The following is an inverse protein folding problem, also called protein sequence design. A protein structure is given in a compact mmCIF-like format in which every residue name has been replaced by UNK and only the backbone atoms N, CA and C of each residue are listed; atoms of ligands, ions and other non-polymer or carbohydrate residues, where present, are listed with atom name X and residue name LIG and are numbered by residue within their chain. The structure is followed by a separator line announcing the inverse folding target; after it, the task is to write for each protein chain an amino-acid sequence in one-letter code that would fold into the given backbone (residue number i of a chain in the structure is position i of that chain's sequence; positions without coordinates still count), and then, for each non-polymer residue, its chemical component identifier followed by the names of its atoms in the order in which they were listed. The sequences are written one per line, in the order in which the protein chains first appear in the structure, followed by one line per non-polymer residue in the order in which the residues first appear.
data_IF_954563409722
#
_entry.id   IF_954563409722
#
_cell.length_a   1.000
_cell.length_b   1.000
_cell.length_c   1.000
_cell.angle_alpha   90.00
_cell.angle_beta   90.00
_cell.angle_gamma   90.00
#
_symmetry.space_group_name_H-M   'P 1'
#
loop_
_entity.id
_entity.type
_entity.pdbx_description
1 polymer ?
#
# COMPACT_ATOMS: atom_id res chain seq x y z
N UNK A 1 16.91 4.54 -1.04
CA UNK A 1 18.06 3.92 -1.92
C UNK A 1 17.33 2.61 -1.38
N UNK A 2 17.51 0.94 -1.99
CA UNK A 2 16.51 -0.24 -2.10
C UNK A 2 17.87 -1.01 -1.68
N UNK A 3 18.55 -1.09 -0.33
CA UNK A 3 19.44 -2.23 0.46
C UNK A 3 18.47 -3.20 0.40
N UNK A 4 19.37 -4.71 -0.22
CA UNK A 4 19.25 -5.67 -0.09
C UNK A 4 18.83 -6.07 1.66
N UNK A 5 19.50 -5.29 2.14
CA UNK A 5 19.41 -5.94 3.73
C UNK A 5 17.77 -6.15 4.74
N UNK A 6 17.27 -4.93 3.82
CA UNK A 6 16.05 -3.95 3.99
C UNK A 6 14.62 -5.30 3.85
N UNK A 7 14.99 -5.99 3.17
CA UNK A 7 14.09 -7.10 2.73
C UNK A 7 14.36 -8.43 3.34
N UNK A 8 13.06 -9.25 3.74
CA UNK A 8 13.50 -10.48 4.07
C UNK A 8 12.92 -11.30 3.02
N UNK A 9 13.46 -12.47 2.93
CA UNK A 9 13.18 -13.54 1.74
C UNK A 9 11.85 -14.48 2.75
N UNK A 10 10.97 -14.76 1.70
CA UNK A 10 9.68 -15.48 1.79
C UNK A 10 9.50 -16.46 1.07
N UNK A 11 9.58 -18.26 1.24
CA UNK A 11 9.76 -18.97 0.21
C UNK A 11 8.80 -20.02 0.77
N UNK A 12 8.04 -20.80 0.21
CA UNK A 12 7.29 -22.04 0.66
C UNK A 12 7.50 -23.14 1.42
N UNK A 13 6.86 -23.53 2.17
CA UNK A 13 7.26 -24.34 3.89
C UNK A 13 7.73 -25.46 3.27
N UNK A 14 7.18 -25.86 1.98
CA UNK A 14 7.32 -27.55 1.45
C UNK A 14 9.14 -27.73 0.92
N UNK A 15 10.12 -26.75 1.05
CA UNK A 15 11.44 -26.82 0.90
C UNK A 15 11.93 -26.51 2.63
N UNK A 16 11.51 -26.02 3.43
CA UNK A 16 12.57 -26.02 4.79
C UNK A 16 12.27 -27.14 5.87
N UNK A 17 11.65 -28.39 5.45
CA UNK A 17 12.16 -29.80 5.37
C UNK A 17 12.81 -30.30 4.16
N UNK A 18 14.18 -30.21 4.31
CA UNK A 18 15.09 -31.15 3.93
C UNK A 18 16.16 -30.43 2.38
N UNK A 19 17.01 -29.02 3.51
CA UNK A 19 18.43 -28.90 2.45
C UNK A 19 19.46 -29.88 3.02
N UNK A 20 19.00 -31.41 3.08
CA UNK A 20 19.99 -32.13 3.27
C UNK A 20 19.98 -32.51 1.61
N UNK A 21 21.08 -32.45 0.56
CA UNK A 21 21.09 -33.26 -0.39
C UNK A 21 20.59 -34.86 -0.46
N UNK A 22 19.24 -34.87 -0.76
CA UNK A 22 19.07 -36.39 -1.01
C UNK A 22 18.73 -36.34 -2.79
N UNK A 23 19.73 -36.88 -3.43
CA UNK A 23 19.46 -37.42 -4.65
C UNK A 23 17.72 -37.93 -4.50
N UNK A 24 16.64 -37.80 -5.02
CA UNK A 24 15.83 -38.60 -4.93
C UNK A 24 15.52 -39.36 -6.65
N UNK A 25 15.95 -40.63 -6.31
CA UNK A 25 16.52 -41.96 -7.15
C UNK A 25 14.90 -42.23 -7.90
N UNK A 26 14.23 -40.74 -8.99
CA UNK A 26 13.58 -41.40 -9.56
C UNK A 26 13.39 -40.49 -10.79
N UNK A 27 13.77 -40.47 -12.41
CA UNK A 27 13.25 -40.15 -12.74
C UNK A 27 12.88 -38.57 -13.63
N UNK A 28 12.51 -37.86 -12.77
CA UNK A 28 12.04 -36.30 -12.49
C UNK A 28 13.36 -35.67 -12.53
N UNK A 29 13.44 -34.76 -13.90
CA UNK A 29 14.00 -33.80 -13.80
C UNK A 29 14.32 -32.86 -12.80
N UNK A 30 14.36 -32.38 -11.45
CA UNK A 30 14.90 -31.89 -10.63
C UNK A 30 14.50 -30.04 -10.89
N UNK A 31 13.27 -29.71 -11.08
CA UNK A 31 12.81 -28.19 -11.03
C UNK A 31 13.51 -27.41 -9.92
N UNK A 32 14.93 -26.87 -10.08
CA UNK A 32 15.52 -25.88 -9.89
C UNK A 32 14.56 -24.73 -8.84
N UNK A 33 14.13 -24.43 -7.90
CA UNK A 33 13.45 -23.46 -7.39
C UNK A 33 14.22 -22.91 -6.62
N UNK A 34 14.04 -21.56 -7.65
CA UNK A 34 14.79 -20.45 -7.21
C UNK A 34 14.49 -19.98 -6.17
N UNK A 35 15.24 -19.69 -5.05
CA UNK A 35 14.93 -19.11 -3.75
C UNK A 35 15.51 -17.51 -3.42
N UNK A 36 15.15 -16.48 -3.14
CA UNK A 36 14.14 -16.43 -2.35
C UNK A 36 13.06 -16.36 -3.79
N UNK A 37 11.64 -16.85 -3.67
CA UNK A 37 10.65 -16.63 -4.44
C UNK A 37 9.70 -14.91 -4.32
N UNK A 38 9.87 -14.12 -3.10
CA UNK A 38 9.29 -12.90 -2.97
C UNK A 38 10.00 -12.26 -2.11
N UNK A 39 9.70 -10.88 -1.73
CA UNK A 39 10.31 -10.21 -0.68
C UNK A 39 9.53 -9.34 -0.34
N UNK A 40 9.30 -9.03 0.79
CA UNK A 40 8.13 -8.40 1.74
C UNK A 40 9.53 -7.23 2.69
N UNK A 41 9.39 -6.27 3.65
CA UNK A 41 10.20 -5.53 4.14
C UNK A 41 10.13 -6.63 5.50
N UNK A 42 11.27 -6.15 6.17
CA UNK A 42 11.79 -7.44 7.10
C UNK A 42 12.91 -6.03 8.40
N UNK A 43 12.73 -5.17 8.10
CA UNK A 43 13.77 -4.21 8.84
C UNK A 43 13.06 -2.56 9.25
N UNK A 44 13.31 -2.34 10.54
CA UNK A 44 12.90 -1.50 11.25
C UNK A 44 11.41 -1.00 10.91
N UNK A 45 10.43 -2.24 11.74
CA UNK A 45 8.88 -2.03 11.03
C UNK A 45 8.68 -1.89 12.76
N UNK A 46 7.54 -1.14 13.04
CA UNK A 46 7.15 -0.86 14.30
C UNK A 46 6.19 -2.22 14.56
N UNK A 47 6.81 -2.76 15.68
CA UNK A 47 5.33 -3.95 16.22
C UNK A 47 5.11 -3.67 17.42
N UNK A 48 3.82 -4.43 17.82
CA UNK A 48 3.95 -4.03 19.23
C UNK A 48 4.67 -5.18 20.03
N UNK A 49 4.60 -4.89 21.36
CA UNK A 49 5.38 -5.99 22.20
C UNK A 49 4.60 -6.58 23.06
N UNK A 50 5.20 -7.92 23.00
CA UNK A 50 4.20 -8.76 23.61
C UNK A 50 3.61 -8.08 25.76
N UNK A 51 2.43 -7.97 26.18
CA UNK A 51 2.14 -7.63 27.26
C UNK A 51 2.69 -8.67 28.31
N UNK A 52 3.24 -8.20 29.38
CA UNK A 52 3.40 -9.16 30.39
C UNK A 52 4.99 -9.48 30.51
N UNK A 53 5.48 -9.60 29.12
CA UNK A 53 7.00 -9.71 28.87
C UNK A 53 8.24 -9.09 29.69
N UNK A 54 9.03 -9.57 30.16
CA UNK A 54 10.22 -8.84 30.66
C UNK A 54 10.39 -7.55 30.13
N UNK A 55 10.92 -8.05 28.99
CA UNK A 55 11.14 -6.63 27.52
C UNK A 55 10.12 -5.36 27.76
N UNK A 56 8.64 -5.85 27.94
CA UNK A 56 7.71 -4.65 28.46
C UNK A 56 7.58 -3.98 29.46
N UNK A 57 7.86 -4.75 30.63
CA UNK A 57 8.21 -4.29 31.99
C UNK A 57 9.52 -3.36 32.05
N UNK A 58 10.20 -3.67 31.10
CA UNK A 58 11.57 -2.42 30.89
C UNK A 58 11.14 -1.44 30.00
N UNK A 59 10.82 -1.60 29.17
CA UNK A 59 10.41 -0.44 27.82
C UNK A 59 9.14 0.75 28.76
N UNK A 60 8.44 -0.29 29.15
CA UNK A 60 7.39 0.61 30.23
C UNK A 60 8.26 1.64 31.04
N UNK A 61 8.77 0.76 31.84
CA UNK A 61 9.86 1.64 32.70
C UNK A 61 10.71 3.07 31.98
N UNK A 62 11.38 2.47 30.99
CA UNK A 62 11.64 3.60 30.43
C UNK A 62 11.13 4.77 29.62
N UNK A 63 9.76 4.22 28.85
CA UNK A 63 8.65 5.40 29.16
C UNK A 63 7.98 5.96 29.91
N UNK A 64 7.61 5.75 31.47
CA UNK A 64 7.67 6.66 32.46
C UNK A 64 8.79 7.42 33.18
N UNK A 65 10.51 6.67 32.63
CA UNK A 65 11.45 7.54 33.20
C UNK A 65 11.40 8.89 32.24
N UNK A 66 11.60 8.38 30.84
CA UNK A 66 11.52 9.39 29.73
C UNK A 66 10.36 10.23 30.21
N UNK A 67 9.09 10.39 30.51
CA UNK A 67 8.61 11.41 30.77
C UNK A 67 8.85 11.97 31.65
N UNK A 68 9.70 11.77 33.13
CA UNK A 68 9.55 12.20 33.95
C UNK A 68 10.97 13.12 33.67
N UNK A 69 12.20 12.66 32.92
CA UNK A 69 12.94 13.54 32.72
C UNK A 69 12.65 14.11 31.46
N UNK A 70 11.48 14.80 30.90
CA UNK A 70 11.16 15.64 30.17
C UNK A 70 9.54 17.02 30.53
N UNK A 71 10.00 16.89 32.11
CA UNK A 71 9.40 17.17 32.85
C UNK A 71 8.07 17.26 33.43
N UNK A 72 7.48 15.94 32.73
CA UNK A 72 6.32 15.39 33.54
C UNK A 72 5.72 15.55 34.60
N UNK A 73 4.98 15.66 35.62
CA UNK A 73 5.30 15.49 36.79
C UNK A 73 3.60 14.97 37.35
N UNK A 74 3.74 13.51 37.50
CA UNK A 74 2.69 12.92 37.84
C UNK A 74 1.47 13.21 39.22
N UNK A 75 2.29 14.65 39.88
CA UNK A 75 1.66 14.82 40.92
C UNK A 75 0.48 16.35 40.33
N UNK A 76 1.24 17.01 39.65
CA UNK A 76 0.48 17.92 38.53
C UNK A 76 -0.55 17.55 37.67
N UNK A 77 -1.41 17.98 38.14
CA UNK A 77 -2.67 17.58 37.69
C UNK A 77 -2.77 18.27 35.86
N UNK A 78 -1.59 18.65 35.61
CA UNK A 78 -1.51 19.01 34.62
C UNK A 78 -1.27 18.46 32.96
N UNK A 79 -2.28 18.72 32.27
CA UNK A 79 -2.35 17.91 30.62
C UNK A 79 -0.97 18.03 30.11
N UNK A 80 0.06 18.39 30.74
CA UNK A 80 1.78 18.61 30.06
C UNK A 80 1.83 17.19 29.47
N UNK A 81 1.27 16.40 29.62
CA UNK A 81 1.67 15.22 29.15
C UNK A 81 1.39 14.89 27.39
N UNK A 82 0.18 15.26 27.29
CA UNK A 82 -0.47 15.81 25.69
C UNK A 82 0.24 16.74 25.11
N UNK A 83 0.46 17.54 25.51
CA UNK A 83 1.88 18.79 24.89
C UNK A 83 3.12 18.23 24.41
N UNK A 84 3.73 17.58 25.02
CA UNK A 84 4.78 16.60 24.70
C UNK A 84 4.72 15.53 23.60
N UNK A 85 3.55 14.87 23.82
CA UNK A 85 3.49 13.95 23.03
C UNK A 85 2.84 14.46 21.47
N UNK A 86 2.79 15.76 20.95
CA UNK A 86 2.78 16.19 20.34
C UNK A 86 4.33 17.33 19.65
N UNK A 87 5.14 16.98 20.71
CA UNK A 87 6.32 18.03 20.17
C UNK A 87 7.15 17.70 18.91
N UNK A 88 7.18 18.28 18.24
CA UNK A 88 7.57 18.11 17.06
C UNK A 88 9.06 17.43 17.38
N UNK A 89 9.34 16.51 15.95
CA UNK A 89 10.75 16.09 15.87
C UNK A 89 12.33 17.20 16.39
N UNK A 90 11.83 18.63 15.87
CA UNK A 90 12.84 19.83 16.20
C UNK A 90 12.48 19.93 17.96
N UNK A 91 11.50 20.32 18.89
CA UNK A 91 11.43 20.53 20.02
C UNK A 91 11.75 19.22 21.00
N UNK A 92 12.07 17.68 20.80
CA UNK A 92 12.84 17.00 20.87
C UNK A 92 14.29 17.08 20.79
N UNK A 93 14.81 17.69 19.79
CA UNK A 93 16.03 17.89 19.49
C UNK A 93 16.42 18.78 20.29
N UNK A 94 15.76 19.79 20.46
CA UNK A 94 16.06 21.05 21.12
C UNK A 94 16.27 20.90 22.72
N UNK A 95 15.42 20.17 23.25
CA UNK A 95 15.37 19.57 24.78
C UNK A 95 17.06 19.41 25.02
N UNK A 96 17.20 20.18 25.76
CA UNK A 96 18.72 19.83 26.95
C UNK A 96 17.95 19.81 28.17
N UNK A 97 18.20 17.90 28.37
CA UNK A 97 18.17 17.04 29.85
C UNK A 97 18.79 18.52 30.56
N UNK A 98 17.77 18.16 31.98
CA UNK A 98 18.17 19.24 33.31
C UNK A 98 19.30 18.44 33.32
N UNK A 99 20.47 20.16 34.12
CA UNK A 99 21.96 19.87 33.93
C UNK A 99 22.36 18.48 34.50
N UNK A 100 21.47 18.30 35.87
CA UNK A 100 21.63 17.42 36.98
C UNK A 100 22.10 15.92 37.11
N UNK A 101 21.64 15.50 35.25
CA UNK A 101 21.60 13.80 35.05
C UNK A 101 22.10 13.54 33.42
N UNK A 102 23.38 13.73 32.79
CA UNK A 102 23.64 13.70 31.51
C UNK A 102 23.64 12.12 31.46
N UNK A 103 24.50 11.15 32.64
CA UNK A 103 24.55 10.04 32.68
C UNK A 103 23.62 9.24 32.68
N UNK A 104 22.58 9.67 32.93
CA UNK A 104 21.08 8.94 33.49
C UNK A 104 20.57 9.31 31.88
N UNK A 105 20.24 10.23 31.21
CA UNK A 105 19.84 10.58 29.64
C UNK A 105 20.67 9.28 28.41
N UNK A 106 22.01 9.20 29.43
CA UNK A 106 22.67 8.47 28.01
C UNK A 106 22.72 7.26 28.67
N UNK A 107 22.01 6.60 29.90
CA UNK A 107 21.93 4.94 30.34
C UNK A 107 20.95 5.23 29.40
N UNK A 108 19.76 6.07 29.75
CA UNK A 108 18.12 5.75 29.09
C UNK A 108 17.87 5.48 27.64
N UNK A 109 19.31 6.73 26.89
CA UNK A 109 19.44 6.66 25.43
C UNK A 109 19.89 5.36 24.87
N UNK A 110 20.75 4.94 25.21
CA UNK A 110 21.51 3.48 25.49
C UNK A 110 20.40 2.06 25.24
N UNK A 111 19.71 2.33 26.41
CA UNK A 111 18.87 1.26 26.71
C UNK A 111 17.74 1.23 25.33
N UNK A 112 16.92 3.10 24.94
CA UNK A 112 16.01 2.96 23.64
C UNK A 112 16.66 2.52 22.83
N UNK A 113 17.80 2.75 22.66
CA UNK A 113 18.50 1.98 21.34
C UNK A 113 18.32 0.51 21.26
N UNK A 114 18.94 0.10 22.58
CA UNK A 114 18.85 -1.81 22.79
C UNK A 114 17.61 -2.14 22.09
N UNK A 115 16.31 -1.82 22.76
CA UNK A 115 15.28 -1.79 22.47
C UNK A 115 14.83 -1.30 20.94
N UNK A 116 15.33 -0.94 20.30
CA UNK A 116 14.86 -0.08 19.02
C UNK A 116 13.54 0.39 19.86
N UNK A 117 13.82 1.57 20.27
CA UNK A 117 11.96 1.66 21.11
C UNK A 117 11.51 2.69 20.20
N UNK A 118 10.29 2.94 19.97
CA UNK A 118 9.54 4.05 19.80
C UNK A 118 7.97 4.15 19.99
N UNK A 119 7.27 3.58 21.29
CA UNK A 119 6.89 3.95 22.12
C UNK A 119 6.56 2.80 23.02
N UNK A 120 6.16 2.83 24.71
CA UNK A 120 6.19 1.69 25.83
C UNK A 120 5.60 1.01 25.03
N UNK A 121 5.17 0.69 24.46
CA UNK A 121 3.86 -0.33 23.62
C UNK A 121 4.36 -0.74 22.22
N UNK A 122 5.32 -0.24 21.79
CA UNK A 122 6.36 -0.39 20.17
C UNK A 122 7.67 -0.13 20.23
N UNK A 123 8.32 -1.85 19.34
CA UNK A 123 9.08 -1.39 19.05
C UNK A 123 9.54 -2.05 17.54
N UNK A 124 10.95 -1.43 17.15
CA UNK A 124 10.92 -2.02 15.56
C UNK A 124 11.80 -3.35 16.03
N UNK A 125 11.13 -4.03 14.55
CA UNK A 125 11.32 -5.58 14.69
C UNK A 125 12.06 -5.59 13.30
N UNK A 126 13.49 -6.79 12.96
CA UNK A 126 13.55 -7.07 12.04
C UNK A 126 13.83 -8.79 11.74
N UNK A 127 13.79 -8.94 10.62
CA UNK A 127 13.83 -10.64 10.51
C UNK A 127 12.56 -10.93 9.21
N UNK A 128 13.17 -12.12 8.75
CA UNK A 128 12.21 -12.89 7.53
C UNK A 128 10.89 -13.45 7.98
N UNK A 129 11.04 -13.60 9.95
CA UNK A 129 9.15 -13.79 10.07
C UNK A 129 8.59 -13.09 10.28
N UNK A 130 9.11 -11.11 9.73
CA UNK A 130 8.52 -10.01 9.97
C UNK A 130 7.73 -9.95 8.50
N UNK A 131 8.49 -10.42 7.33
CA UNK A 131 8.41 -10.10 6.09
C UNK A 131 7.16 -11.69 5.56
N UNK A 132 7.48 -12.78 6.36
CA UNK A 132 6.48 -13.97 6.47
C UNK A 132 4.82 -12.49 6.87
N UNK A 133 4.69 -12.38 7.96
CA UNK A 133 3.61 -11.79 8.98
C UNK A 133 2.78 -11.46 7.58
N UNK A 134 4.00 -10.24 6.89
CA UNK A 134 3.09 -9.55 5.60
C UNK A 134 2.43 -10.44 4.76
N UNK A 135 3.39 -11.52 4.21
CA UNK A 135 2.89 -12.03 3.22
C UNK A 135 1.15 -12.72 3.48
N UNK A 136 1.56 -13.78 4.70
CA UNK A 136 0.73 -14.21 4.99
C UNK A 136 -0.51 -13.45 5.57
N UNK A 137 -0.49 -11.57 5.79
CA UNK A 137 -1.83 -10.64 5.85
C UNK A 137 -2.39 -10.33 4.42
N UNK A 138 -1.20 -10.61 3.47
CA UNK A 138 -1.95 -10.31 2.19
C UNK A 138 -2.68 -11.28 1.86
N UNK A 139 -1.93 -12.61 2.29
CA UNK A 139 -2.75 -13.68 1.64
C UNK A 139 -4.19 -14.12 2.16
N UNK A 140 -4.14 -13.38 3.62
CA UNK A 140 -5.57 -13.66 4.25
C UNK A 140 -6.60 -12.96 3.42
N UNK A 141 -6.51 -11.33 2.99
CA UNK A 141 -7.27 -10.49 2.64
C UNK A 141 -7.52 -11.03 0.66
N UNK A 142 -6.65 -11.35 0.25
CA UNK A 142 -6.60 -12.35 -1.20
C UNK A 142 -8.06 -13.39 -0.91
N UNK A 143 -7.92 -14.28 0.11
CA UNK A 143 -8.94 -15.03 0.57
C UNK A 143 -10.25 -14.30 0.90
N UNK A 144 -10.08 -13.07 1.69
CA UNK A 144 -11.32 -12.56 1.60
C UNK A 144 -11.89 -11.81 0.96
N UNK A 145 -11.18 -11.31 -0.62
CA UNK A 145 -11.58 -10.76 -1.15
C UNK A 145 -11.92 -12.07 -2.39
N UNK A 146 -11.41 -12.79 -2.25
CA UNK A 146 -11.87 -14.13 -3.30
C UNK A 146 -11.76 -15.52 -2.34
N UNK A 147 -12.91 -15.75 -1.63
CA UNK A 147 -12.65 -17.47 -1.13
C UNK A 147 -12.80 -18.34 -1.84
N UNK A 148 -12.74 -18.11 -2.98
CA UNK A 148 -12.89 -19.69 -3.75
C UNK A 148 -10.90 -19.70 -4.34
N UNK A 149 -10.68 -18.70 -3.96
CA UNK A 149 -9.07 -18.94 -4.43
C UNK A 149 -8.17 -20.56 -4.12
N UNK A 150 -7.43 -20.75 -4.70
CA UNK A 150 -6.77 -22.39 -4.08
C UNK A 150 -5.41 -21.62 -3.66
N UNK A 151 -4.79 -22.17 -2.83
CA UNK A 151 -3.02 -21.95 -2.58
C UNK A 151 -2.30 -21.40 -3.84
N UNK A 152 -2.70 -22.54 -4.76
CA UNK A 152 -1.93 -22.27 -5.86
C UNK A 152 -1.50 -21.34 -6.76
N UNK A 153 -3.30 -20.90 -6.92
CA UNK A 153 -3.55 -19.21 -7.51
C UNK A 153 -3.39 -18.31 -6.41
N UNK A 154 -3.59 -18.55 -5.09
CA UNK A 154 -2.63 -17.35 -4.08
C UNK A 154 -0.85 -17.03 -4.48
N UNK A 155 -0.35 -18.41 -4.31
CA UNK A 155 1.07 -18.26 -4.61
C UNK A 155 1.37 -17.42 -6.36
N UNK A 156 0.38 -17.96 -7.28
CA UNK A 156 0.51 -17.78 -8.98
C UNK A 156 0.53 -16.24 -8.70
N UNK A 157 -0.71 -15.55 -8.04
CA UNK A 157 -0.94 -13.52 -7.71
C UNK A 157 0.22 -12.97 -7.13
N UNK A 158 0.34 -13.40 -6.04
CA UNK A 158 1.80 -12.65 -5.12
C UNK A 158 2.82 -12.92 -5.65
N UNK A 159 3.03 -14.10 -6.61
CA UNK A 159 4.45 -13.57 -7.46
C UNK A 159 4.58 -12.89 -8.79
N UNK A 160 3.20 -13.07 -9.73
CA UNK A 160 2.93 -12.36 -10.96
C UNK A 160 2.43 -10.59 -10.70
N UNK A 161 2.09 -10.54 -9.21
CA UNK A 161 1.96 -8.74 -8.75
C UNK A 161 3.16 -8.54 -7.80
N UNK A 162 4.41 -9.37 -8.23
CA UNK A 162 5.49 -8.62 -7.60
C UNK A 162 6.22 -7.49 -8.31
N UNK A 163 6.59 -6.76 -7.38
CA UNK A 163 7.27 -5.52 -8.32
C UNK A 163 8.93 -5.66 -8.51
N UNK A 164 9.54 -5.93 -9.95
CA UNK A 164 10.39 -6.48 -9.90
C UNK A 164 11.74 -5.16 -9.85
N UNK A 165 12.79 -6.06 -9.29
CA UNK A 165 14.07 -5.17 -8.81
C UNK A 165 15.56 -5.24 -9.94
N UNK A 166 15.00 -5.06 -10.91
CA UNK A 166 16.30 -5.28 -12.34
C UNK A 166 17.66 -4.72 -11.93
N UNK A 167 17.90 -3.87 -10.59
CA UNK A 167 19.07 -3.55 -10.68
C UNK A 167 19.61 -4.67 -10.05
N UNK A 168 19.32 -5.29 -9.23
CA UNK A 168 19.67 -6.44 -8.22
C UNK A 168 19.35 -7.55 -8.95
N UNK A 169 20.47 -8.27 -8.55
CA UNK A 169 20.92 -10.01 -8.66
C UNK A 169 19.43 -10.57 -8.80
N UNK A 170 18.78 -11.50 -9.52
CA UNK A 170 17.53 -12.35 -9.79
C UNK A 170 17.38 -13.52 -8.47
N UNK A 171 18.94 -13.96 -8.13
CA UNK A 171 18.95 -14.81 -6.96
C UNK A 171 18.76 -14.47 -5.64
N UNK A 172 18.98 -13.32 -5.53
CA UNK A 172 18.35 -12.16 -4.07
C UNK A 172 17.02 -11.83 -3.98
N UNK A 173 16.36 -11.85 -5.12
CA UNK A 173 14.89 -10.80 -5.23
C UNK A 173 13.87 -12.13 -5.88
N UNK A 174 14.12 -12.75 -6.48
CA UNK A 174 13.03 -13.79 -7.14
C UNK A 174 12.22 -13.05 -8.07
N UNK A 175 10.55 -12.95 -8.07
CA UNK A 175 9.62 -12.11 -8.49
C UNK A 175 9.97 -10.83 -8.15
N UNK A 176 10.63 -10.67 -6.78
CA UNK A 176 10.96 -9.35 -6.36
C UNK A 176 9.79 -8.88 -5.40
N UNK A 177 9.39 -7.66 -4.99
CA UNK A 177 8.78 -7.18 -3.83
C UNK A 177 7.52 -7.12 -3.85
N UNK A 178 6.85 -7.59 -3.02
CA UNK A 178 5.47 -7.93 -2.45
C UNK A 178 4.94 -6.51 -2.78
N UNK A 179 3.85 -6.33 -3.59
CA UNK A 179 3.24 -5.45 -3.52
C UNK A 179 1.69 -5.58 -3.32
N UNK A 180 0.85 -5.30 -1.69
CA UNK A 180 -0.31 -5.72 -1.37
C UNK A 180 -1.67 -5.32 -2.20
N UNK A 181 -1.50 -4.28 -2.62
CA UNK A 181 -2.65 -3.78 -3.05
C UNK A 181 -2.60 -4.42 -4.72
N UNK A 182 -1.86 -4.96 -5.20
CA UNK A 182 -2.01 -5.24 -6.64
C UNK A 182 -2.42 -6.70 -6.68
N UNK A 183 -2.03 -7.26 -5.74
CA UNK A 183 -2.08 -8.44 -5.55
C UNK A 183 -3.39 -8.84 -4.80
N UNK A 184 -4.60 -7.67 -3.97
CA UNK A 184 -5.51 -8.11 -3.85
C UNK A 184 -6.36 -7.82 -5.24
N UNK A 185 -6.05 -6.57 -5.69
CA UNK A 185 -6.86 -6.32 -6.61
C UNK A 185 -6.97 -7.34 -8.02
N UNK A 186 -5.71 -8.18 -8.37
CA UNK A 186 -5.48 -9.43 -8.67
C UNK A 186 -6.25 -10.39 -8.03
N UNK A 187 -6.95 -10.61 -7.08
CA UNK A 187 -7.81 -11.65 -6.34
C UNK A 187 -9.08 -11.32 -6.61
N UNK A 188 -9.27 -10.27 -6.97
CA UNK A 188 -10.45 -9.66 -6.84
C UNK A 188 -11.08 -9.86 -8.54
N UNK A 189 -9.81 -9.80 -9.30
CA UNK A 189 -10.32 -10.23 -10.67
C UNK A 189 -10.35 -11.65 -11.33
N UNK A 190 -9.67 -12.44 -10.45
CA UNK A 190 -9.17 -13.97 -10.77
C UNK A 190 -10.89 -14.58 -10.35
N UNK A 191 -10.96 -15.46 -11.48
CA UNK A 191 -12.25 -16.30 -11.61
C UNK A 191 -12.60 -16.51 -10.03
N UNK A 192 -14.08 -16.50 -10.14
CA UNK A 192 -14.86 -16.37 -8.88
C UNK A 192 -14.94 -15.31 -8.17
N UNK A 193 -14.04 -14.28 -8.47
CA UNK A 193 -14.11 -13.06 -8.06
C UNK A 193 -14.95 -11.91 -8.59
N UNK A 194 -15.30 -10.76 -7.38
CA UNK A 194 -15.99 -9.81 -7.38
C UNK A 194 -15.92 -9.26 -9.01
N UNK A 195 -14.99 -8.85 -9.15
CA UNK A 195 -14.71 -8.16 -10.38
C UNK A 195 -13.83 -8.96 -11.72
N UNK A 196 -14.06 -10.23 -11.56
CA UNK A 196 -14.06 -11.26 -12.64
C UNK A 196 -14.75 -10.74 -14.22
N UNK A 197 -14.13 -10.75 -14.78
CA UNK A 197 -14.49 -10.11 -16.43
C UNK A 197 -14.60 -8.81 -16.77
N UNK A 198 -14.08 -7.68 -15.66
CA UNK A 198 -14.25 -6.33 -15.33
C UNK A 198 -12.91 -6.07 -15.72
N UNK A 199 -12.61 -5.45 -16.94
CA UNK A 199 -11.61 -4.33 -17.46
C UNK A 199 -10.73 -3.75 -15.77
N UNK A 200 -9.24 -3.62 -16.09
CA UNK A 200 -8.71 -2.72 -15.15
C UNK A 200 -8.63 -1.30 -15.27
N UNK A 201 -8.74 -0.63 -14.38
CA UNK A 201 -8.87 1.02 -14.69
C UNK A 201 -7.00 1.02 -15.44
N UNK A 202 -7.57 1.90 -16.17
CA UNK A 202 -7.05 2.46 -17.09
C UNK A 202 -6.71 1.62 -18.77
N UNK A 203 -7.68 0.65 -18.94
CA UNK A 203 -7.57 -0.43 -19.71
C UNK A 203 -7.89 0.71 -21.11
N UNK A 204 -7.95 0.89 -22.31
CA UNK A 204 -8.47 0.78 -23.95
C UNK A 204 -9.16 0.06 -23.89
N UNK A 205 -10.59 0.35 -24.24
CA UNK A 205 -11.75 -0.23 -24.68
C UNK A 205 -12.61 -0.14 -26.06
N UNK A 206 -12.49 -1.60 -26.36
CA UNK A 206 -13.36 -1.27 -28.23
C UNK A 206 -14.91 -0.99 -27.70
N UNK A 207 -15.30 -0.21 -29.06
CA UNK A 207 -16.74 -0.24 -29.03
C UNK A 207 -17.21 -1.45 -28.43
N UNK A 208 -16.96 -2.89 -28.41
CA UNK A 208 -18.18 -4.35 -27.94
C UNK A 208 -17.36 -3.97 -26.72
N UNK A 209 -16.41 -3.91 -25.91
CA UNK A 209 -16.48 -3.62 -24.54
C UNK A 209 -17.13 -2.95 -23.98
N UNK A 210 -16.86 -1.74 -24.56
CA UNK A 210 -17.76 -0.77 -23.87
C UNK A 210 -19.50 -1.01 -23.91
N UNK A 211 -20.09 -1.45 -24.97
CA UNK A 211 -20.95 -2.24 -25.44
C UNK A 211 -21.78 -3.21 -24.07
N UNK A 212 -20.67 -4.32 -24.22
CA UNK A 212 -20.46 -5.28 -22.83
C UNK A 212 -21.25 -4.68 -21.82
N UNK A 213 -20.16 -3.72 -21.41
CA UNK A 213 -20.15 -3.65 -20.06
C UNK A 213 -21.41 -2.70 -19.93
N UNK A 214 -21.93 -1.99 -20.41
CA UNK A 214 -23.33 -1.53 -20.35
C UNK A 214 -22.40 0.11 -19.47
N UNK A 215 -21.40 0.33 -19.20
CA UNK A 215 -20.80 1.76 -18.77
C UNK A 215 -21.10 3.10 -19.16
N UNK A 216 -21.03 4.11 -18.57
CA UNK A 216 -21.24 5.37 -19.07
C UNK A 216 -19.88 6.09 -19.64
N UNK A 217 -20.06 6.38 -20.84
CA UNK A 217 -18.76 7.09 -21.24
C UNK A 217 -19.55 8.30 -22.01
N UNK A 218 -18.25 9.14 -21.06
CA UNK A 218 -18.25 10.87 -21.19
C UNK A 218 -17.01 10.83 -22.30
N UNK A 219 -17.20 11.77 -23.14
CA UNK A 219 -16.48 13.02 -23.84
C UNK A 219 -15.63 14.17 -22.94
N UNK A 220 -14.61 14.62 -23.17
CA UNK A 220 -13.71 15.39 -22.84
C UNK A 220 -14.74 16.86 -22.91
N UNK A 221 -14.59 17.83 -21.78
CA UNK A 221 -14.71 19.12 -22.45
C UNK A 221 -14.50 20.19 -23.60
N UNK A 222 -15.29 20.71 -24.09
CA UNK A 222 -14.56 21.24 -25.54
C UNK A 222 -13.20 22.06 -25.24
N UNK A 223 -13.21 22.93 -24.07
CA UNK A 223 -12.14 23.56 -24.05
C UNK A 223 -10.79 22.94 -23.64
N UNK A 224 -11.27 21.73 -23.10
CA UNK A 224 -9.72 21.29 -22.81
C UNK A 224 -9.47 20.25 -24.64
N UNK A 225 -10.11 19.98 -25.10
CA UNK A 225 -10.07 19.98 -26.56
C UNK A 225 -8.55 20.57 -27.11
N UNK A 226 -8.80 22.15 -26.96
CA UNK A 226 -8.22 23.33 -27.43
C UNK A 226 -6.45 23.04 -26.60
N UNK A 227 -6.86 22.33 -25.29
CA UNK A 227 -5.43 23.20 -24.13
C UNK A 227 -4.23 22.10 -25.35
N UNK A 228 -3.34 22.75 -24.74
CA UNK A 228 -2.00 22.67 -25.18
C UNK A 228 -1.48 21.30 -24.96
N UNK A 229 -2.01 20.59 -23.83
CA UNK A 229 -1.30 18.86 -23.70
C UNK A 229 -2.38 17.77 -24.48
N UNK A 230 -3.48 18.06 -25.47
CA UNK A 230 -4.14 17.24 -26.64
C UNK A 230 -3.18 16.54 -27.56
N UNK A 231 -2.86 16.05 -27.60
CA UNK A 231 -2.20 15.53 -29.20
C UNK A 231 -3.35 15.53 -30.45
N UNK A 232 -2.82 15.88 -31.76
CA UNK A 232 -3.58 15.84 -32.44
C UNK A 232 -3.86 13.95 -33.35
N UNK A 233 -4.78 13.39 -32.51
CA UNK A 233 -4.80 11.60 -32.73
C UNK A 233 -5.76 11.16 -32.82
N UNK A 234 -6.42 9.64 -33.09
CA UNK A 234 -7.46 9.09 -32.74
C UNK A 234 -8.01 9.00 -31.49
N UNK A 235 -9.22 9.13 -31.09
CA UNK A 235 -10.12 9.35 -30.02
C UNK A 235 -9.85 7.57 -29.56
N UNK A 236 -9.68 7.78 -28.15
CA UNK A 236 -9.20 6.47 -27.21
C UNK A 236 -10.47 5.88 -26.36
N UNK A 237 -11.44 5.05 -26.37
CA UNK A 237 -11.81 4.91 -24.61
C UNK A 237 -11.03 4.12 -23.83
N UNK A 238 -11.15 4.84 -22.43
CA UNK A 238 -10.40 4.29 -21.30
C UNK A 238 -11.38 4.04 -20.50
N UNK A 239 -11.44 2.64 -20.19
CA UNK A 239 -12.06 2.11 -18.70
C UNK A 239 -11.52 2.98 -17.09
N UNK A 240 -12.52 3.28 -16.76
CA UNK A 240 -11.98 3.59 -14.93
C UNK A 240 -12.78 3.28 -13.87
N UNK A 241 -12.43 2.75 -12.75
CA UNK A 241 -12.76 2.24 -11.98
C UNK A 241 -12.08 2.29 -10.40
N UNK A 242 -13.24 2.38 -9.34
CA UNK A 242 -13.03 2.75 -8.15
C UNK A 242 -13.41 2.07 -7.18
N UNK A 243 -12.97 1.52 -6.03
CA UNK A 243 -13.62 0.08 -4.84
C UNK A 243 -14.28 1.41 -4.57
N UNK A 244 -15.26 1.49 -4.32
CA UNK A 244 -16.16 2.77 -2.67
C UNK A 244 -17.63 1.93 -2.48
N UNK A 245 -17.35 1.39 -1.83
CA UNK A 245 -18.74 0.25 -1.28
C UNK A 245 -19.84 1.10 -0.51
N UNK A 246 -19.23 2.20 0.21
CA UNK A 246 -20.02 2.83 1.29
C UNK A 246 -20.36 4.47 0.41
N UNK A 247 -20.20 4.24 -0.89
CA UNK A 247 -20.28 5.51 -1.24
C UNK A 247 -21.63 5.70 -1.93
N UNK A 248 -22.64 6.59 -1.89
CA UNK A 248 -23.71 7.27 -2.81
C UNK A 248 -23.06 7.64 -3.83
N UNK A 249 -22.37 8.77 -4.40
CA UNK A 249 -22.19 9.27 -5.79
C UNK A 249 -20.34 8.94 -5.55
N UNK A 250 -19.98 8.60 -6.84
CA UNK A 250 -18.97 8.93 -7.27
C UNK A 250 -18.23 9.66 -8.54
N UNK A 251 -17.67 10.86 -8.67
CA UNK A 251 -17.38 11.54 -9.87
C UNK A 251 -15.70 11.41 -10.30
N UNK A 252 -15.60 10.87 -11.38
CA UNK A 252 -14.57 11.02 -11.92
C UNK A 252 -13.64 12.69 -12.48
N UNK A 253 -12.71 13.15 -12.54
CA UNK A 253 -12.58 14.47 -12.42
C UNK A 253 -10.85 14.86 -12.42
N UNK A 254 -10.70 15.67 -13.42
CA UNK A 254 -9.35 15.62 -14.38
C UNK A 254 -9.46 17.11 -14.98
N UNK A 255 -8.29 17.23 -15.58
CA UNK A 255 -7.91 17.76 -16.77
C UNK A 255 -9.23 17.66 -17.85
N UNK A 256 -9.59 16.72 -17.94
CA UNK A 256 -10.51 16.61 -19.61
C UNK A 256 -12.44 16.74 -18.76
N UNK A 257 -12.28 17.32 -17.20
CA UNK A 257 -13.31 17.73 -17.10
C UNK A 257 -13.58 19.07 -16.10
N UNK A 258 -11.84 19.86 -16.62
CA UNK A 258 -11.94 21.10 -16.10
C UNK A 258 -11.73 20.87 -14.30
N UNK A 259 -11.44 20.17 -13.82
CA UNK A 259 -11.91 19.69 -11.90
C UNK A 259 -13.22 19.68 -11.63
N UNK A 260 -14.20 20.08 -12.76
CA UNK A 260 -15.89 19.55 -12.22
C UNK A 260 -16.12 18.46 -11.42
N UNK A 261 -16.76 18.38 -10.77
CA UNK A 261 -17.37 16.95 -10.09
C UNK A 261 -19.01 16.81 -10.85
N UNK A 262 -19.43 17.40 -11.28
CA UNK A 262 -21.04 17.28 -11.92
C UNK A 262 -20.99 16.37 -13.16
N UNK A 263 -19.83 16.81 -14.04
CA UNK A 263 -19.39 16.42 -14.95
C UNK A 263 -19.19 14.56 -16.04
N UNK A 264 -18.80 13.95 -14.50
CA UNK A 264 -18.78 12.58 -14.87
C UNK A 264 -19.20 11.63 -13.69
N UNK A 265 -20.20 11.55 -13.47
CA UNK A 265 -20.22 10.33 -12.63
C UNK A 265 -20.69 9.19 -12.78
N UNK A 266 -19.83 8.17 -12.57
CA UNK A 266 -19.47 6.91 -12.30
C UNK A 266 -20.86 6.02 -12.03
N UNK A 267 -20.60 4.37 -11.99
CA UNK A 267 -22.10 3.92 -12.16
C UNK A 267 -21.47 3.48 -11.13
N UNK A 268 -22.85 2.62 -10.16
CA UNK A 268 -22.23 1.41 -9.04
C UNK A 268 -22.32 0.55 -9.49
N UNK A 269 -21.76 -0.72 -9.54
CA UNK A 269 -21.78 -2.38 -9.66
C UNK A 269 -22.33 -2.82 -8.05
N UNK A 270 -23.02 -4.10 -8.23
CA UNK A 270 -23.60 -4.92 -6.99
C UNK A 270 -22.53 -4.80 -5.98
N UNK A 271 -21.29 -4.76 -5.79
CA UNK A 271 -20.10 -4.85 -5.06
C UNK A 271 -19.81 -4.02 -4.24
N UNK A 272 -19.79 -2.81 -4.99
CA UNK A 272 -19.34 -1.50 -4.51
C UNK A 272 -18.05 -0.84 -5.04
N UNK A 273 -18.06 -1.65 -6.32
CA UNK A 273 -16.84 -1.06 -7.65
C UNK A 273 -18.12 -0.07 -8.14
N UNK A 274 -17.00 0.83 -8.06
CA UNK A 274 -18.09 2.13 -9.72
C UNK A 274 -17.24 2.26 -10.58
N UNK A 275 -17.93 2.35 -11.84
CA UNK A 275 -17.41 2.13 -13.29
C UNK A 275 -17.16 3.45 -14.31
N UNK A 276 -16.65 3.35 -14.80
CA UNK A 276 -17.27 4.03 -16.59
C UNK A 276 -16.36 3.91 -17.33
N UNK A 277 -16.21 4.34 -18.53
CA UNK A 277 -15.22 5.17 -19.42
C UNK A 277 -15.36 6.58 -19.74
N UNK A 278 -14.02 6.93 -20.16
CA UNK A 278 -13.90 7.98 -20.73
C UNK A 278 -12.91 8.04 -21.96
N UNK A 279 -13.74 9.12 -23.29
CA UNK A 279 -12.98 9.13 -24.48
C UNK A 279 -12.51 10.45 -24.95
N UNK A 280 -11.10 10.17 -24.75
CA UNK A 280 -9.84 11.06 -24.89
C UNK A 280 -8.75 11.06 -26.15
N UNK A 281 -8.19 11.84 -26.39
CA UNK A 281 -6.93 11.89 -27.40
C UNK A 281 -6.02 11.81 -26.74
N UNK A 282 -4.64 10.98 -27.59
CA UNK A 282 -3.35 10.72 -26.90
C UNK A 282 -2.98 11.70 -26.05
N UNK A 283 -2.50 11.64 -25.12
CA UNK A 283 -2.20 12.23 -23.84
C UNK A 283 -1.68 11.70 -22.66
N UNK A 284 -1.35 13.24 -22.05
CA UNK A 284 -1.52 12.59 -20.30
C UNK A 284 -1.97 13.85 -19.86
N UNK A 285 -3.08 12.75 -18.91
CA UNK A 285 -4.16 13.56 -17.82
C UNK A 285 -4.17 13.01 -16.73
N UNK A 286 -4.05 14.31 -15.88
CA UNK A 286 -4.05 14.07 -14.45
C UNK A 286 -6.09 14.06 -13.92
N UNK A 287 -5.73 13.01 -13.09
CA UNK A 287 -7.45 13.11 -12.52
C UNK A 287 -7.28 12.02 -11.21
N UNK A 288 -8.54 12.42 -10.43
CA UNK A 288 -9.05 11.68 -9.19
C UNK A 288 -10.68 11.13 -9.08
N UNK A 289 -10.98 10.80 -7.84
CA UNK A 289 -12.16 10.38 -7.93
C UNK A 289 -12.41 11.40 -6.68
N UNK A 290 -13.92 11.88 -6.84
CA UNK A 290 -14.95 12.75 -5.89
C UNK A 290 -15.82 11.82 -5.16
N UNK A 291 -15.46 11.01 -3.87
CA UNK A 291 -16.30 10.26 -3.45
C UNK A 291 -17.23 10.51 -2.14
N UNK A 292 -18.64 11.02 -2.45
CA UNK A 292 -19.65 11.80 -1.35
C UNK A 292 -20.19 9.67 -0.89
N UNK A 293 -20.81 9.95 0.50
CA UNK A 293 -21.08 9.26 1.25
C UNK A 293 -21.45 9.34 2.50
N UNK A 294 -21.96 8.10 3.54
CA UNK A 294 -22.77 8.59 4.42
C UNK A 294 -21.79 8.80 5.47
N UNK A 295 -20.42 8.17 5.38
CA UNK A 295 -19.06 8.33 5.98
C UNK A 295 -17.94 9.41 5.66
N UNK A 296 -18.21 10.34 4.37
CA UNK A 296 -17.28 11.23 3.68
C UNK A 296 -18.70 12.83 4.30
N UNK A 297 -18.53 13.19 4.75
CA UNK A 297 -19.61 14.33 5.60
C UNK A 297 -19.32 15.86 4.56
N UNK A 298 -18.17 15.57 3.96
CA UNK A 298 -18.26 16.70 2.73
C UNK A 298 -17.32 16.42 1.75
N UNK A 299 -17.42 14.46 1.47
CA UNK A 299 -16.65 13.82 0.14
C UNK A 299 -15.42 13.85 0.71
N UNK A 300 -14.70 12.88 -0.48
CA UNK A 300 -12.96 12.65 -0.19
C UNK A 300 -12.42 12.25 -1.40
N UNK A 301 -11.44 13.20 -1.75
CA UNK A 301 -10.53 13.00 -3.20
C UNK A 301 -9.98 11.71 -2.75
N UNK A 302 -9.88 10.55 -4.03
CA UNK A 302 -9.38 9.57 -3.22
C UNK A 302 -8.68 9.13 -5.22
N UNK A 303 -7.37 8.80 -4.97
CA UNK A 303 -6.78 8.15 -6.20
C UNK A 303 -7.21 7.24 -6.38
N UNK A 304 -6.68 6.70 -8.11
CA UNK A 304 -6.93 5.56 -8.58
C UNK A 304 -6.54 4.29 -7.96
N UNK A 305 -6.29 3.59 -7.50
CA UNK A 305 -5.52 2.68 -6.54
C UNK A 305 -5.04 1.74 -7.64
N UNK A 306 -5.78 1.54 -8.49
CA UNK A 306 -5.20 0.04 -10.03
C UNK A 306 -4.51 0.76 -10.93
N UNK A 307 -4.30 2.52 -11.07
CA UNK A 307 -3.46 2.83 -12.05
C UNK A 307 -2.26 3.08 -11.24
N UNK A 308 -1.28 2.32 -11.42
CA UNK A 308 0.26 2.95 -10.68
C UNK A 308 0.88 4.06 -11.41
N UNK A 309 0.37 4.96 -12.01
CA UNK A 309 1.16 6.20 -12.71
C UNK A 309 0.32 7.32 -11.83
N UNK A 310 1.07 7.93 -11.43
CA UNK A 310 0.60 8.97 -10.59
C UNK A 310 1.78 10.29 -10.70
N UNK A 311 1.00 11.25 -10.60
CA UNK A 311 1.34 13.00 -10.77
C UNK A 311 1.23 13.56 -9.44
N UNK A 312 2.75 14.19 -9.29
CA UNK A 312 2.81 15.08 -7.85
C UNK A 312 1.47 15.84 -7.92
N UNK A 313 0.84 16.84 -7.20
CA UNK A 313 -0.13 17.17 -6.72
C UNK A 313 0.25 18.48 -5.99
N UNK A 314 1.37 18.70 -4.89
CA UNK A 314 1.56 19.51 -4.27
C UNK A 314 0.71 19.29 -2.49
N UNK A 315 0.23 18.39 -2.75
CA UNK A 315 -0.49 17.14 -1.59
C UNK A 315 0.05 16.41 -1.26
N UNK A 316 -0.86 16.25 -0.19
CA UNK A 316 -0.21 14.67 0.38
C UNK A 316 -0.73 13.59 -0.45
N UNK A 317 -1.37 13.26 -0.96
CA UNK A 317 -2.43 12.58 -2.33
C UNK A 317 -2.15 12.98 -3.70
N UNK A 318 -0.87 11.78 -4.36
CA UNK A 318 -0.69 12.34 -5.28
C UNK A 318 -2.48 12.50 -6.85
N UNK A 319 -1.90 13.17 -7.50
CA UNK A 319 -3.14 12.53 -9.05
C UNK A 319 -2.13 11.27 -9.65
N UNK A 320 -3.56 11.00 -9.44
CA UNK A 320 -3.56 9.33 -10.59
C UNK A 320 -3.67 9.85 -12.38
N UNK A 321 -2.71 9.64 -12.66
CA UNK A 321 -2.40 10.26 -14.53
C UNK A 321 -2.86 8.80 -15.32
N UNK A 322 -3.59 9.44 -16.30
CA UNK A 322 -4.37 8.82 -17.17
C UNK A 322 -2.88 8.90 -18.39
N UNK A 323 -2.71 8.03 -19.12
CA UNK A 323 -1.58 7.93 -20.54
C UNK A 323 -2.58 7.54 -21.33
N UNK A 324 -3.00 8.19 -22.45
CA UNK A 324 -3.94 7.73 -23.46
C UNK A 324 -2.60 7.15 -24.84
N UNK A 325 -2.37 6.23 -25.31
CA UNK A 325 -1.57 5.91 -26.27
C UNK A 325 -2.44 5.60 -27.49
#
# INVERSE_FOLDING_TARGET
GLYPHNYGVVTSAIAQQGVKNRQSARGDTPRLLSKPELLALARWLPAPILPVSPIFREVATIGELRRLLLGYDPLRNDDFGWRHAHATTDEIARYRPPFWMPEVWHGLRQRMNAHKWIHPYYQHVDGTSVSVAQVSAVAAQMVQANPGLTPMQIRAILLESALPLPRLPHHLTGHGLLQPRQTVAMALRTAGGVLSGNPQSGTTLSLRDVAALSVPTWQPMADVMTSAGAQVGPLRTVYVGCYAPEAETVALTGDFTSWQLDQCQLQPTRVGWWHGAVTLPPGRYAYRFWIEGRRTVNGEWRPDYENPATLESGYKIAHSLMNVV
#
